data_IF_626940543852
#
_entry.id   IF_626940543852
#
_cell.length_a   1.000
_cell.length_b   1.000
_cell.length_c   1.000
_cell.angle_alpha   90.00
_cell.angle_beta   90.00
_cell.angle_gamma   90.00
#
_symmetry.space_group_name_H-M   'P 1'
#
loop_
_entity.id
_entity.type
_entity.pdbx_description
1 polymer ?
#
# COMPACT_ATOMS: atom_id res chain seq x y z
N UNK A 1 -2.96 45.85 -8.15
CA UNK A 1 -2.67 44.79 -9.26
C UNK A 1 -0.96 45.19 -9.07
N UNK A 2 -0.17 44.96 -8.75
CA UNK A 2 1.18 44.91 -8.58
C UNK A 2 1.48 43.94 -9.93
N UNK A 3 2.61 44.98 -10.93
CA UNK A 3 3.01 44.54 -11.90
C UNK A 3 4.13 43.44 -11.97
N UNK A 4 3.75 42.17 -11.75
CA UNK A 4 5.39 41.97 -11.88
C UNK A 4 5.50 41.44 -13.23
N UNK A 5 6.74 41.13 -13.76
CA UNK A 5 6.79 40.94 -15.09
C UNK A 5 7.84 39.71 -14.95
N UNK A 6 7.43 38.65 -15.76
CA UNK A 6 8.47 37.26 -16.15
C UNK A 6 9.68 37.49 -16.10
N UNK A 7 10.13 39.08 -16.60
CA UNK A 7 11.76 38.72 -16.06
C UNK A 7 12.16 38.43 -14.81
N UNK A 8 11.47 39.02 -13.80
CA UNK A 8 12.15 39.29 -12.33
C UNK A 8 11.97 37.86 -12.25
N UNK A 9 11.42 37.14 -12.58
CA UNK A 9 11.17 35.42 -12.20
C UNK A 9 11.96 34.42 -12.92
N UNK A 10 12.57 34.85 -14.50
CA UNK A 10 13.15 34.20 -14.83
C UNK A 10 14.81 34.56 -14.67
N UNK A 11 15.30 35.72 -13.75
CA UNK A 11 16.64 35.74 -13.12
C UNK A 11 16.99 34.45 -12.29
N UNK A 12 15.77 33.98 -11.60
CA UNK A 12 15.52 33.56 -9.96
C UNK A 12 15.84 31.78 -10.30
N UNK A 13 14.67 31.11 -11.54
CA UNK A 13 14.69 30.32 -12.27
C UNK A 13 14.45 30.40 -13.36
N UNK A 14 15.89 30.07 -14.21
CA UNK A 14 15.66 30.31 -15.92
C UNK A 14 15.32 29.60 -16.65
N UNK A 15 14.87 28.65 -16.32
CA UNK A 15 13.77 27.69 -16.93
C UNK A 15 12.15 27.95 -16.81
N UNK A 16 11.86 27.98 -17.71
CA UNK A 16 10.32 28.59 -17.75
C UNK A 16 9.23 27.79 -17.58
N UNK A 17 9.29 26.77 -18.02
CA UNK A 17 8.71 25.49 -17.62
C UNK A 17 8.85 25.20 -16.11
N UNK A 18 9.76 25.44 -15.40
CA UNK A 18 9.99 25.20 -13.86
C UNK A 18 9.23 25.88 -12.67
N UNK A 19 9.55 26.90 -13.38
CA UNK A 19 9.00 28.61 -12.92
C UNK A 19 7.89 28.63 -13.14
N UNK A 20 6.99 28.27 -14.08
CA UNK A 20 5.43 27.59 -14.12
C UNK A 20 5.11 26.40 -13.43
N UNK A 21 6.22 25.52 -12.84
CA UNK A 21 5.93 24.48 -12.07
C UNK A 21 5.95 24.90 -10.86
N UNK A 22 6.61 25.52 -10.20
CA UNK A 22 7.30 26.00 -8.93
C UNK A 22 6.17 27.04 -8.57
N UNK A 23 5.95 27.70 -9.27
CA UNK A 23 4.41 29.12 -8.83
C UNK A 23 3.45 28.48 -8.51
N UNK A 24 2.88 27.09 -9.99
CA UNK A 24 1.42 25.94 -9.31
C UNK A 24 2.00 26.02 -7.71
N UNK A 25 2.77 24.90 -7.43
CA UNK A 25 2.95 24.08 -6.40
C UNK A 25 2.80 25.12 -5.77
N UNK A 26 3.11 26.39 -5.67
CA UNK A 26 3.27 27.14 -4.03
C UNK A 26 2.27 27.85 -4.30
N UNK A 27 1.61 28.13 -4.92
CA UNK A 27 -0.22 28.77 -4.93
C UNK A 27 -0.68 28.01 -4.63
N UNK A 28 -1.10 26.55 -4.66
CA UNK A 28 -1.57 25.48 -4.19
C UNK A 28 -1.24 25.51 -2.63
N UNK A 29 -0.23 25.41 -2.29
CA UNK A 29 0.24 25.43 -0.64
C UNK A 29 -0.41 26.96 0.00
N UNK A 30 -0.31 28.04 -0.58
CA UNK A 30 -1.01 29.09 -0.42
C UNK A 30 -2.35 29.08 -0.26
N UNK A 31 -3.23 28.30 -1.51
CA UNK A 31 -4.64 27.94 -1.47
C UNK A 31 -5.12 26.71 -0.23
N UNK A 32 -3.98 25.97 0.49
CA UNK A 32 -4.38 25.28 1.70
C UNK A 32 -3.85 26.14 3.11
N UNK A 33 -3.78 27.21 2.84
CA UNK A 33 -3.63 28.27 3.79
C UNK A 33 -2.06 28.30 4.19
N UNK A 34 -1.59 28.02 3.79
CA UNK A 34 0.19 28.82 3.97
C UNK A 34 0.32 29.99 4.25
N UNK A 35 1.30 30.54 5.23
CA UNK A 35 1.40 32.03 5.43
C UNK A 35 2.05 32.72 4.10
N UNK A 36 1.54 33.67 3.53
CA UNK A 36 2.06 34.88 2.80
C UNK A 36 3.25 35.40 3.10
N UNK A 37 4.38 35.38 2.43
CA UNK A 37 5.80 36.06 3.29
C UNK A 37 5.77 37.62 2.52
N UNK A 38 4.77 38.14 1.68
CA UNK A 38 4.98 39.05 1.13
C UNK A 38 3.31 39.91 1.18
N UNK A 39 3.40 40.62 1.30
CA UNK A 39 1.99 41.79 1.29
C UNK A 39 1.11 41.06 0.13
N UNK A 40 -0.20 40.91 0.30
CA UNK A 40 -1.50 40.66 -0.35
C UNK A 40 -1.69 41.81 -1.19
N UNK A 41 -1.32 42.45 -2.63
CA UNK A 41 -2.19 43.67 -2.90
C UNK A 41 -3.53 43.05 -4.12
N UNK A 42 -4.45 42.71 -3.35
CA UNK A 42 -5.61 42.11 -4.24
C UNK A 42 -5.45 40.97 -4.99
N UNK A 43 -3.94 40.52 -4.51
CA UNK A 43 -3.48 39.37 -6.12
C UNK A 43 -4.30 38.39 -5.70
N UNK A 44 -4.27 37.39 -6.30
CA UNK A 44 -4.57 35.91 -6.53
C UNK A 44 -3.28 35.16 -6.50
N UNK A 45 -3.78 34.11 -5.67
CA UNK A 45 -2.87 32.68 -5.37
C UNK A 45 -1.11 32.82 -6.54
N UNK A 46 -1.59 32.65 -7.73
CA UNK A 46 -0.35 32.51 -8.48
C UNK A 46 0.60 33.62 -8.98
N UNK A 47 -0.36 34.91 -8.50
CA UNK A 47 0.41 35.73 -8.81
C UNK A 47 1.22 35.99 -7.74
N UNK A 48 0.94 35.99 -6.40
CA UNK A 48 1.24 36.53 -5.07
C UNK A 48 2.27 35.46 -5.24
N UNK A 49 2.37 33.97 -5.89
CA UNK A 49 3.65 33.30 -5.50
C UNK A 49 4.62 33.87 -6.48
N UNK A 50 4.43 33.96 -7.48
CA UNK A 50 5.48 34.51 -8.88
C UNK A 50 6.32 36.01 -8.06
N UNK A 51 5.71 36.33 -7.20
CA UNK A 51 6.02 37.92 -6.00
C UNK A 51 6.54 37.07 -5.34
N UNK A 52 6.58 36.22 -4.70
CA UNK A 52 7.36 35.71 -3.28
C UNK A 52 9.23 35.17 -3.84
N UNK A 53 8.38 34.38 -5.65
CA UNK A 53 9.71 33.39 -6.04
C UNK A 53 10.48 34.84 -6.46
N UNK A 54 10.31 36.06 -7.19
CA UNK A 54 10.99 37.09 -7.51
C UNK A 54 11.76 38.07 -6.21
N UNK A 55 10.85 38.28 -5.25
CA UNK A 55 11.32 38.28 -4.04
C UNK A 55 12.47 37.53 -3.18
N UNK A 56 12.95 36.46 -3.71
CA UNK A 56 13.61 35.29 -3.05
C UNK A 56 12.98 34.94 -1.69
N UNK A 57 11.60 35.24 -1.40
CA UNK A 57 11.27 35.28 0.11
C UNK A 57 10.89 34.10 0.31
N UNK A 58 10.72 32.97 -0.52
CA UNK A 58 10.28 31.27 -0.73
C UNK A 58 11.73 30.17 -0.83
N UNK A 59 11.74 29.36 -0.69
CA UNK A 59 12.95 28.34 -0.83
C UNK A 59 12.76 27.87 -2.03
N UNK A 60 13.25 28.02 -3.11
CA UNK A 60 13.40 27.02 -4.39
C UNK A 60 13.54 25.76 -4.17
N UNK A 61 14.52 24.83 -3.61
CA UNK A 61 14.72 23.83 -2.98
C UNK A 61 13.63 22.74 -2.01
N UNK A 62 12.98 23.84 -1.22
CA UNK A 62 12.18 23.29 -0.27
C UNK A 62 10.48 22.95 -1.33
N UNK A 63 10.58 23.93 -1.97
CA UNK A 63 9.24 23.58 -2.95
C UNK A 63 9.29 23.12 -3.99
N UNK A 64 10.70 22.47 -4.39
CA UNK A 64 11.17 21.31 -5.44
C UNK A 64 10.60 20.07 -4.59
N UNK A 65 11.07 20.22 -3.24
CA UNK A 65 11.17 18.59 -2.49
C UNK A 65 9.31 18.69 -2.36
N UNK A 66 8.45 19.70 -1.98
CA UNK A 66 7.00 19.52 -1.80
C UNK A 66 6.76 19.22 -2.95
N UNK A 67 7.36 19.27 -4.24
CA UNK A 67 6.57 19.15 -5.47
C UNK A 67 6.80 17.64 -5.60
N UNK A 68 8.22 17.01 -5.42
CA UNK A 68 8.13 16.00 -5.63
C UNK A 68 7.62 14.74 -4.26
N UNK A 69 7.36 15.62 -3.08
CA UNK A 69 6.59 14.89 -2.43
C UNK A 69 4.87 15.04 -2.68
N UNK A 70 4.23 15.87 -3.41
CA UNK A 70 2.97 15.91 -3.97
C UNK A 70 2.97 14.92 -4.68
N UNK A 71 3.86 14.53 -6.07
CA UNK A 71 3.55 13.58 -7.16
C UNK A 71 4.00 12.09 -6.76
N UNK A 72 4.87 11.93 -5.79
CA UNK A 72 5.43 10.42 -5.37
C UNK A 72 4.08 9.75 -5.27
N UNK A 73 3.84 8.68 -5.15
CA UNK A 73 2.52 7.89 -4.87
C UNK A 73 3.50 6.92 -3.65
N UNK A 74 2.67 7.09 -2.71
CA UNK A 74 3.22 5.67 -1.17
C UNK A 74 2.98 4.51 -1.60
N UNK A 75 4.45 3.77 -1.92
CA UNK A 75 4.31 2.04 -2.03
C UNK A 75 3.56 1.75 -1.10
N UNK A 76 2.32 1.14 -1.83
CA UNK A 76 1.39 0.53 -0.94
C UNK A 76 2.05 -0.31 -0.14
N UNK A 77 2.14 -0.69 1.36
CA UNK A 77 2.88 -1.75 1.91
C UNK A 77 2.68 -3.52 1.33
N UNK A 78 3.79 -4.00 0.85
CA UNK A 78 3.56 -5.27 0.48
C UNK A 78 2.81 -5.73 2.29
N UNK A 79 1.72 -6.78 1.86
CA UNK A 79 1.39 -7.95 2.94
C UNK A 79 2.73 -8.37 3.20
N UNK A 80 2.99 -8.18 4.41
CA UNK A 80 4.11 -9.37 5.28
C UNK A 80 3.10 -10.39 5.17
N UNK A 81 3.55 -11.68 4.04
CA UNK A 81 3.08 -12.65 3.86
C UNK A 81 3.38 -13.64 5.50
N UNK A 82 2.43 -13.85 6.35
CA UNK A 82 2.51 -14.26 7.57
C UNK A 82 3.10 -15.75 7.17
N UNK A 83 4.16 -16.47 7.63
CA UNK A 83 5.26 -17.43 7.38
C UNK A 83 4.44 -18.32 7.95
N UNK A 84 3.68 -19.19 6.73
CA UNK A 84 2.78 -20.36 7.17
C UNK A 84 4.18 -21.08 7.55
N UNK A 85 4.01 -21.34 8.97
CA UNK A 85 4.67 -21.97 10.01
C UNK A 85 4.57 -23.95 9.33
N UNK A 86 5.12 -24.38 8.25
CA UNK A 86 4.79 -26.02 8.07
C UNK A 86 5.01 -26.57 9.14
N UNK A 87 3.92 -27.25 9.67
CA UNK A 87 3.46 -28.04 10.48
C UNK A 87 4.26 -29.55 9.83
N UNK A 88 5.17 -29.58 9.91
CA UNK A 88 6.36 -30.69 9.27
C UNK A 88 5.43 -32.02 10.49
N UNK A 89 4.35 -32.59 10.03
CA UNK A 89 3.71 -33.72 10.76
C UNK A 89 5.31 -34.73 11.11
N UNK A 90 5.57 -34.05 12.50
CA UNK A 90 6.28 -35.58 13.16
C UNK A 90 4.80 -36.66 13.83
N UNK A 91 5.96 -37.67 13.74
CA UNK A 91 5.07 -38.98 13.74
C UNK A 91 4.42 -39.16 14.95
N UNK A 92 4.23 -38.04 16.06
CA UNK A 92 3.51 -38.11 17.41
C UNK A 92 1.83 -37.66 16.56
N UNK A 93 1.67 -37.47 15.40
CA UNK A 93 0.02 -36.61 14.51
C UNK A 93 -0.61 -37.82 13.78
N UNK A 94 0.28 -39.36 13.99
CA UNK A 94 -0.23 -40.42 13.55
C UNK A 94 -1.50 -41.25 14.26
N UNK A 95 -2.32 -40.37 15.01
CA UNK A 95 -3.23 -41.22 15.88
C UNK A 95 -4.68 -40.59 15.21
N UNK A 96 -5.02 -41.41 14.54
CA UNK A 96 -5.81 -41.46 13.53
C UNK A 96 -6.46 -42.57 12.96
N UNK A 97 -5.79 -43.61 12.92
CA UNK A 97 -6.66 -44.79 12.37
C UNK A 97 -6.78 -45.78 14.17
N UNK A 98 -7.81 -45.97 14.56
CA UNK A 98 -8.73 -46.90 15.15
C UNK A 98 -8.22 -47.92 15.20
N UNK A 99 -7.08 -48.59 16.41
CA UNK A 99 -6.71 -50.02 16.27
C UNK A 99 -8.37 -50.78 16.66
N UNK A 100 -8.52 -51.70 15.27
CA UNK A 100 -9.68 -52.75 15.52
C UNK A 100 -8.37 -53.50 16.21
N UNK A 101 -9.06 -53.88 17.27
CA UNK A 101 -8.77 -55.09 18.49
C UNK A 101 -9.14 -56.34 17.77
N UNK A 102 -7.31 -57.19 17.80
CA UNK A 102 -7.60 -58.58 17.21
C UNK A 102 -8.68 -59.78 17.93
N UNK A 103 -9.59 -59.41 18.47
CA UNK A 103 -10.59 -59.73 19.13
C UNK A 103 -12.32 -59.63 17.98
N UNK A 104 -11.98 -58.27 17.66
CA UNK A 104 -13.07 -58.12 16.38
C UNK A 104 -13.30 -58.75 15.35
N UNK A 105 -11.93 -59.06 14.58
CA UNK A 105 -11.25 -59.76 13.58
C UNK A 105 -11.37 -61.12 13.80
N UNK A 106 -11.23 -62.15 14.79
CA UNK A 106 -12.08 -63.33 14.91
C UNK A 106 -13.50 -63.30 14.64
N UNK A 107 -14.26 -62.00 15.65
CA UNK A 107 -15.51 -62.50 15.78
C UNK A 107 -16.50 -62.36 14.30
N UNK A 108 -15.57 -61.86 13.57
CA UNK A 108 -16.59 -61.68 11.91
C UNK A 108 -15.76 -62.68 11.15
N UNK A 109 -14.95 -63.34 11.31
CA UNK A 109 -14.43 -64.73 11.10
C UNK A 109 -15.35 -65.93 11.60
N UNK A 110 -15.46 -66.02 12.43
CA UNK A 110 -16.68 -66.97 13.21
C UNK A 110 -17.51 -66.83 12.63
N UNK A 111 -18.17 -65.74 12.66
CA UNK A 111 -20.10 -65.65 11.97
C UNK A 111 -19.80 -65.71 10.69
N UNK A 112 -18.38 -65.48 9.27
CA UNK A 112 -18.56 -65.46 8.25
C UNK A 112 -18.76 -67.43 7.68
N UNK A 113 -17.71 -67.74 8.67
CA UNK A 113 -17.76 -69.16 8.77
C UNK A 113 -19.11 -70.03 8.93
N UNK A 114 -19.85 -69.23 10.02
CA UNK A 114 -21.36 -69.90 10.60
C UNK A 114 -22.65 -69.85 9.49
N UNK A 115 -22.71 -68.62 8.69
CA UNK A 115 -23.21 -67.64 7.35
C UNK A 115 -23.19 -69.46 6.42
N UNK A 116 -21.87 -69.57 6.11
CA UNK A 116 -21.29 -70.42 4.96
C UNK A 116 -21.87 -71.61 4.93
N UNK A 117 -21.99 -72.30 6.52
CA UNK A 117 -22.17 -73.60 6.94
C UNK A 117 -23.99 -73.98 6.71
N UNK A 118 -24.40 -72.73 7.25
CA UNK A 118 -25.71 -72.82 7.42
C UNK A 118 -26.28 -72.55 5.54
N UNK A 119 -25.72 -72.07 4.94
CA UNK A 119 -26.49 -72.03 3.71
C UNK A 119 -26.77 -73.15 2.71
N UNK A 120 -26.26 -74.40 3.33
CA UNK A 120 -26.19 -75.47 1.94
C UNK A 120 -27.30 -76.77 2.61
N UNK A 121 -28.86 -75.97 2.72
CA UNK A 121 -30.10 -76.71 2.69
C UNK A 121 -31.27 -76.43 2.31
N UNK A 122 -31.36 -75.76 0.80
CA UNK A 122 -32.63 -75.41 0.21
C UNK A 122 -32.01 -75.95 -1.44
N UNK A 123 -31.82 -76.82 -2.06
CA UNK A 123 -32.48 -77.62 -3.60
C UNK A 123 -31.11 -78.57 -3.44
#
# INVERSE_FOLDING_TARGET
MARVTVEDCVEKVPNRFELVVYAAQRARNISRGEELTVDRDNDKNPVVALREIADETVSLPALRNDLIRSQAREPEPEPVEEEVQDLVPTEQNIFGLQEVSAEEEAADDVRAIEAALTGRARR
#
